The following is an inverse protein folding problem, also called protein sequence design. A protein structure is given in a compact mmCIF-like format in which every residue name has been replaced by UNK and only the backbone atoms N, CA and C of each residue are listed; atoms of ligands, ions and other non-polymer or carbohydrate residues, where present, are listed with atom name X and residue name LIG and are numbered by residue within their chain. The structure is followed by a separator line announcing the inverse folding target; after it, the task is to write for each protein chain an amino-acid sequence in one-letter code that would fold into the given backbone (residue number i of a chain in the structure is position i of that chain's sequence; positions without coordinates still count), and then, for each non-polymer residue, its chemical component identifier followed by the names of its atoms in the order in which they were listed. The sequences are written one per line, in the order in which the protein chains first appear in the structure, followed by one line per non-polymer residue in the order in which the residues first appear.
data_IF_622158543923
#
_entry.id   IF_622158543923
#
_cell.length_a   1.000
_cell.length_b   1.000
_cell.length_c   1.000
_cell.angle_alpha   90.00
_cell.angle_beta   90.00
_cell.angle_gamma   90.00
#
_symmetry.space_group_name_H-M   'P 1'
#
loop_
_entity.id
_entity.type
_entity.pdbx_description
1 polymer ?
#
# COMPACT_ATOMS: atom_id res chain seq x y z
N UNK A 1 -4.11 -18.72 -9.32
CA UNK A 1 -4.65 -17.66 -8.48
C UNK A 1 -4.34 -16.58 -8.57
N UNK A 2 -4.96 -15.82 -8.51
CA UNK A 2 -5.21 -14.35 -8.07
C UNK A 2 -5.10 -14.30 -6.80
N UNK A 3 -3.73 -12.96 -6.65
CA UNK A 3 -3.70 -12.31 -5.48
C UNK A 3 -4.93 -11.37 -4.98
N UNK A 4 -5.67 -11.03 -5.83
CA UNK A 4 -6.84 -9.88 -5.90
C UNK A 4 -7.65 -10.44 -5.20
N UNK A 5 -8.84 -10.44 -3.62
CA UNK A 5 -9.77 -10.50 -3.37
C UNK A 5 -10.85 -10.55 -4.25
N UNK A 6 -11.11 -9.58 -4.97
CA UNK A 6 -12.14 -9.32 -5.67
C UNK A 6 -12.15 -9.26 -7.14
N UNK A 7 -12.90 -10.32 -8.24
CA UNK A 7 -12.80 -10.08 -9.84
C UNK A 7 -12.63 -8.77 -9.99
N UNK A 8 -13.35 -8.10 -9.16
CA UNK A 8 -14.06 -6.66 -10.03
C UNK A 8 -12.75 -5.67 -10.09
N UNK A 9 -12.05 -5.83 -9.09
CA UNK A 9 -10.73 -5.13 -8.91
C UNK A 9 -10.01 -5.33 -9.46
N UNK A 10 -9.39 -6.93 -9.27
CA UNK A 10 -8.58 -7.64 -11.08
C UNK A 10 -8.68 -7.43 -12.17
N UNK A 11 -9.94 -6.89 -12.78
CA UNK A 11 -10.31 -6.87 -13.82
C UNK A 11 -9.55 -5.29 -14.35
N UNK A 12 -10.53 -4.01 -13.42
CA UNK A 12 -10.01 -2.90 -13.28
C UNK A 12 -8.04 -2.84 -13.44
N UNK A 13 -7.42 -3.24 -12.46
CA UNK A 13 -5.88 -3.31 -12.79
C UNK A 13 -6.11 -3.54 -14.06
N UNK A 14 -5.93 -4.94 -15.00
CA UNK A 14 -5.47 -5.18 -15.83
C UNK A 14 -5.94 -4.72 -16.89
N UNK A 15 -7.43 -4.01 -16.86
CA UNK A 15 -7.87 -2.79 -17.94
C UNK A 15 -6.68 -1.79 -17.81
N UNK A 16 -6.63 -1.07 -16.92
CA UNK A 16 -5.44 0.03 -16.42
C UNK A 16 -3.77 -0.38 -17.52
N UNK A 17 -3.53 -1.64 -16.99
CA UNK A 17 -1.71 -1.75 -17.24
C UNK A 17 -2.44 -2.23 -18.84
N UNK A 18 -3.62 -2.39 -19.58
CA UNK A 18 -2.90 -3.05 -20.79
C UNK A 18 -3.89 -1.50 -21.39
N UNK A 19 -4.17 -0.73 -20.55
CA UNK A 19 -4.70 0.46 -21.99
C UNK A 19 -4.63 1.79 -21.48
N UNK A 20 -4.19 2.31 -20.13
CA UNK A 20 -3.72 2.98 -19.88
C UNK A 20 -1.93 3.53 -20.00
N UNK A 21 -2.17 5.25 -20.41
CA UNK A 21 -0.62 5.36 -20.76
C UNK A 21 -0.11 5.47 -19.93
N UNK A 22 1.33 5.82 -19.31
CA UNK A 22 2.21 5.69 -18.07
C UNK A 22 2.11 6.69 -17.34
N UNK A 23 1.89 7.94 -18.08
CA UNK A 23 1.66 9.20 -16.94
C UNK A 23 -0.23 9.26 -16.74
N UNK A 24 -0.96 8.19 -17.08
CA UNK A 24 -2.15 8.17 -16.64
C UNK A 24 -2.41 7.32 -15.39
N UNK A 25 -1.19 5.99 -15.23
CA UNK A 25 -1.02 5.02 -14.77
C UNK A 25 -0.10 5.76 -13.22
N UNK A 26 0.07 6.72 -13.41
CA UNK A 26 1.33 7.80 -12.13
C UNK A 26 0.39 8.27 -11.47
N UNK A 27 -0.68 8.45 -12.28
CA UNK A 27 -1.55 9.51 -11.52
C UNK A 27 -2.72 8.74 -11.00
N UNK A 28 -3.25 7.23 -11.05
CA UNK A 28 -3.96 6.38 -10.52
C UNK A 28 -3.52 5.73 -9.69
N UNK A 29 -1.92 5.75 -9.42
CA UNK A 29 -1.51 5.33 -8.30
C UNK A 29 -1.27 6.16 -7.14
N UNK A 30 -1.34 7.80 -7.51
CA UNK A 30 -1.67 8.60 -6.44
C UNK A 30 -3.05 8.75 -5.89
N UNK A 31 -3.94 8.65 -6.33
CA UNK A 31 -5.29 8.67 -6.31
C UNK A 31 -5.91 6.74 -5.36
N UNK A 32 -5.14 6.33 -5.82
CA UNK A 32 -5.25 5.15 -5.05
C UNK A 32 -4.47 4.51 -3.55
N UNK A 33 -3.52 5.86 -3.83
CA UNK A 33 -2.61 5.77 -2.12
C UNK A 33 -3.43 6.67 -1.30
N UNK A 34 -4.37 7.77 -2.11
CA UNK A 34 -5.14 8.70 -1.21
C UNK A 34 -6.25 8.07 -0.69
N UNK A 35 -7.18 7.03 -1.70
CA UNK A 35 -8.31 6.14 -0.90
C UNK A 35 -7.49 5.35 0.03
N UNK A 36 -6.40 5.17 0.33
CA UNK A 36 -5.95 4.02 1.16
C UNK A 36 -6.08 4.83 2.40
N UNK A 37 -5.49 5.83 2.41
CA UNK A 37 -5.52 6.73 3.74
C UNK A 37 -7.23 7.20 4.35
N UNK A 38 -7.79 6.85 3.39
CA UNK A 38 -9.53 7.24 3.95
C UNK A 38 -10.27 6.03 4.19
N UNK A 39 -9.77 5.06 3.62
CA UNK A 39 -10.84 3.78 4.15
C UNK A 39 -10.68 3.07 5.00
N UNK A 40 -11.61 2.81 5.89
CA UNK A 40 -12.02 1.62 7.20
C UNK A 40 -11.89 0.31 6.56
N UNK A 41 -11.37 -0.57 7.10
CA UNK A 41 -11.57 -2.02 6.70
C UNK A 41 -12.98 -2.10 7.17
N UNK A 42 -13.29 -1.60 7.92
CA UNK A 42 -14.68 -1.94 8.68
C UNK A 42 -16.11 -1.80 7.91
N UNK A 43 -16.08 -1.11 7.39
CA UNK A 43 -17.00 -0.56 6.34
C UNK A 43 -16.98 -1.06 4.88
N UNK A 44 -18.08 -0.98 4.24
CA UNK A 44 -18.09 -1.23 3.18
C UNK A 44 -18.24 -0.24 1.58
N UNK A 45 -18.06 -0.41 0.69
CA UNK A 45 -17.86 0.63 -0.34
C UNK A 45 -18.07 -0.15 -1.64
N UNK A 46 -18.70 0.58 -2.87
CA UNK A 46 -19.03 0.64 -3.78
C UNK A 46 -17.97 0.46 -4.73
N UNK A 47 -18.16 -0.59 -5.63
CA UNK A 47 -17.05 -0.34 -6.49
C UNK A 47 -17.02 0.51 -7.27
N UNK A 48 -18.22 1.20 -7.89
CA UNK A 48 -18.24 2.02 -8.84
C UNK A 48 -17.51 3.44 -8.37
N UNK A 49 -17.95 3.78 -7.18
CA UNK A 49 -17.21 4.82 -6.55
C UNK A 49 -15.93 4.84 -6.47
N UNK A 50 -15.35 3.34 -6.17
CA UNK A 50 -13.89 3.16 -6.59
C UNK A 50 -13.37 3.38 -7.66
N UNK A 51 -13.68 2.66 -8.49
CA UNK A 51 -13.68 3.00 -9.61
C UNK A 51 -13.06 4.75 -10.22
N UNK A 52 -14.37 5.32 -9.98
CA UNK A 52 -14.56 7.20 -10.67
C UNK A 52 -13.81 7.24 -9.90
N UNK A 53 -13.35 7.33 -8.46
CA UNK A 53 -12.04 7.89 -7.78
C UNK A 53 -10.34 7.62 -8.59
N UNK A 54 -10.51 6.57 -8.97
CA UNK A 54 -9.13 6.21 -9.53
C UNK A 54 -8.81 6.55 -10.71
N UNK A 55 -10.15 6.58 -11.71
CA UNK A 55 -9.78 6.51 -13.33
C UNK A 55 -10.86 7.43 -14.07
N UNK A 56 -11.88 8.33 -12.45
CA UNK A 56 -12.48 9.36 -13.68
C UNK A 56 -13.79 8.86 -14.34
N UNK A 57 -13.90 7.50 -13.69
CA UNK A 57 -14.82 6.80 -15.30
C UNK A 57 -16.04 5.99 -13.87
N UNK A 58 -17.68 6.45 -14.24
CA UNK A 58 -18.41 5.44 -13.56
C UNK A 58 -18.69 4.54 -14.29
N UNK A 59 -18.40 3.06 -14.08
CA UNK A 59 -19.53 2.09 -14.87
C UNK A 59 -20.88 2.21 -14.54
N UNK A 60 -21.55 1.91 -15.49
CA UNK A 60 -22.91 1.87 -15.60
C UNK A 60 -23.40 0.07 -15.18
N UNK A 61 -22.82 -0.79 -15.47
CA UNK A 61 -22.84 -1.79 -15.40
C UNK A 61 -22.67 -2.91 -14.36
N UNK A 62 -21.64 -1.82 -13.58
CA UNK A 62 -21.67 -2.70 -11.84
C UNK A 62 -21.82 -1.69 -10.69
N UNK A 63 -23.26 -1.37 -11.10
CA UNK A 63 -23.97 -0.35 -10.07
C UNK A 63 -23.92 -1.44 -8.83
N UNK A 64 -24.14 -2.59 -8.67
CA UNK A 64 -24.94 -3.37 -6.93
C UNK A 64 -23.28 -3.82 -6.34
N UNK A 65 -22.44 -3.46 -7.17
CA UNK A 65 -21.02 -4.66 -6.30
C UNK A 65 -20.82 -3.77 -5.61
N UNK A 66 -20.45 -3.74 -3.93
CA UNK A 66 -20.21 -4.04 -2.80
C UNK A 66 -19.01 -4.42 -2.01
N UNK A 67 -17.91 -4.59 -1.60
CA UNK A 67 -16.52 -4.47 -1.79
C UNK A 67 -16.16 -4.01 -0.40
N UNK A 68 -16.40 -5.36 0.48
CA UNK A 68 -15.70 -4.81 2.26
C UNK A 68 -14.36 -4.23 2.20
N UNK A 69 -14.35 -3.22 3.46
CA UNK A 69 -13.09 -2.51 3.08
C UNK A 69 -11.95 -2.96 3.54
N UNK A 70 -11.51 -4.41 4.16
CA UNK A 70 -10.55 -5.28 4.22
C UNK A 70 -10.06 -5.61 2.69
N UNK A 71 -11.32 -6.45 2.17
CA UNK A 71 -11.11 -6.63 0.35
C UNK A 71 -10.55 -5.38 0.08
N UNK A 72 -10.86 -4.28 0.02
CA UNK A 72 -10.60 -3.04 -1.32
C UNK A 72 -9.32 -2.52 -0.73
N UNK A 73 -9.20 -2.46 0.97
CA UNK A 73 -7.60 -2.31 0.99
C UNK A 73 -6.52 -2.55 0.80
N UNK A 74 -6.90 -4.49 0.72
CA UNK A 74 -6.13 -5.47 0.14
C UNK A 74 -5.21 -5.12 -1.19
N UNK A 75 -6.92 -5.42 -2.38
CA UNK A 75 -6.84 -4.76 -4.03
C UNK A 75 -6.56 -3.52 -3.92
N UNK A 76 -6.21 -2.58 -3.31
CA UNK A 76 -5.74 -1.15 -3.97
C UNK A 76 -4.11 -1.58 -3.73
N UNK A 77 -3.84 -1.93 -2.34
CA UNK A 77 -2.58 -2.10 -2.54
C UNK A 77 -1.74 -3.08 -3.49
N UNK A 78 -2.51 -4.15 -3.91
CA UNK A 78 -2.00 -4.86 -5.08
C UNK A 78 -2.22 -3.96 -6.59
N UNK A 79 -2.91 -2.66 -6.39
CA UNK A 79 -3.34 -2.45 -7.56
C UNK A 79 -1.87 -0.90 -7.62
N UNK A 80 -1.58 -1.03 -6.64
CA UNK A 80 -0.22 0.44 -6.52
C UNK A 80 0.94 -0.45 -6.75
N UNK A 81 1.03 -0.93 -6.42
CA UNK A 81 2.34 -2.29 -6.35
C UNK A 81 2.30 -2.93 -8.28
N UNK A 82 1.01 -3.43 -8.70
CA UNK A 82 1.17 -3.72 -9.64
C UNK A 82 1.36 -2.80 -10.86
N UNK A 83 0.70 -1.21 -10.72
CA UNK A 83 0.52 -0.07 -11.28
C UNK A 83 2.27 0.61 -11.38
N UNK A 84 2.70 0.49 -10.43
CA UNK A 84 4.10 1.10 -10.13
C UNK A 84 5.02 0.13 -10.47
N UNK A 85 4.90 -1.38 -11.10
CA UNK A 85 5.99 -2.00 -11.22
C UNK A 85 5.81 -2.29 -12.86
N UNK A 86 5.05 -1.92 -13.36
CA UNK A 86 4.73 -1.55 -15.04
C UNK A 86 5.07 -0.38 -15.47
N UNK A 87 5.19 0.62 -14.59
CA UNK A 87 5.52 1.64 -14.73
C UNK A 87 7.34 1.96 -15.03
N UNK A 88 7.98 1.22 -13.97
CA UNK A 88 9.41 0.90 -14.62
C UNK A 88 9.48 2.31 -13.61
N UNK A 89 9.34 2.97 -12.68
CA UNK A 89 9.44 3.95 -11.59
C UNK A 89 11.33 3.72 -11.64
N UNK A 90 12.42 4.09 -12.18
CA UNK A 90 13.62 4.05 -11.41
C UNK A 90 13.80 4.89 -9.98
N UNK A 91 14.89 4.07 -9.13
CA UNK A 91 14.66 4.72 -8.04
C UNK A 91 15.30 6.18 -7.37
N UNK A 92 16.20 6.62 -8.72
CA UNK A 92 16.88 7.57 -8.78
C UNK A 92 16.11 8.98 -9.17
N UNK A 93 15.32 8.75 -9.36
CA UNK A 93 14.27 10.07 -10.15
C UNK A 93 12.87 10.32 -8.89
N UNK A 94 12.74 9.99 -8.16
CA UNK A 94 12.39 10.04 -7.09
C UNK A 94 13.04 11.06 -6.05
N UNK A 95 12.23 12.16 -5.40
CA UNK A 95 12.90 13.37 -4.94
C UNK A 95 12.85 13.76 -3.00
N UNK A 96 12.17 12.40 -2.97
CA UNK A 96 12.28 12.20 -1.57
C UNK A 96 12.44 10.72 -0.48
N UNK A 97 13.24 10.69 0.07
CA UNK A 97 13.86 9.47 0.64
C UNK A 97 13.08 7.90 0.33
N UNK A 98 13.46 6.77 0.24
CA UNK A 98 12.56 5.32 -0.33
C UNK A 98 13.27 4.23 1.30
N UNK A 99 12.23 3.82 1.67
CA UNK A 99 12.43 3.34 2.77
C UNK A 99 12.40 1.60 2.13
N UNK A 100 12.88 0.73 2.63
CA UNK A 100 12.66 -0.95 2.42
C UNK A 100 12.30 -1.61 3.61
N UNK A 101 11.60 -2.79 3.69
CA UNK A 101 11.02 -2.88 4.72
C UNK A 101 12.19 -3.16 5.63
N UNK A 102 12.83 -3.58 5.97
CA UNK A 102 14.41 -3.51 6.74
C UNK A 102 14.68 -2.51 7.21
N UNK A 103 14.66 -1.08 6.65
CA UNK A 103 14.87 0.02 6.83
C UNK A 103 13.71 0.67 8.25
N UNK A 104 12.55 0.28 7.63
CA UNK A 104 11.50 0.45 8.81
C UNK A 104 11.45 -0.30 9.73
N UNK A 105 11.84 -1.38 9.80
CA UNK A 105 12.07 -2.32 11.13
C UNK A 105 13.02 -1.70 11.75
N UNK A 106 14.06 -1.57 11.49
CA UNK A 106 15.03 -0.88 12.23
C UNK A 106 14.92 0.62 12.54
N UNK A 107 14.07 1.06 11.87
CA UNK A 107 13.91 2.63 12.50
C UNK A 107 12.73 2.94 13.69
N UNK A 108 11.87 1.85 13.48
CA UNK A 108 10.54 1.97 14.66
C UNK A 108 10.96 0.87 15.06
N UNK A 109 12.21 -0.25 15.24
CA UNK A 109 12.38 -0.92 16.53
C UNK A 109 11.38 -2.01 16.44
N UNK A 110 10.88 -2.61 15.36
CA UNK A 110 9.37 -3.66 15.26
C UNK A 110 10.61 -4.85 14.39
N UNK A 111 9.50 -5.94 14.25
CA UNK A 111 10.15 -6.81 13.68
C UNK A 111 9.23 -6.57 11.88
N UNK A 112 10.10 -7.44 10.84
CA UNK A 112 9.67 -7.10 9.36
C UNK A 112 7.72 -7.79 9.18
N UNK A 113 7.38 -8.39 9.91
CA UNK A 113 6.31 -8.94 10.30
C UNK A 113 5.08 -7.81 10.76
N UNK A 114 5.62 -6.94 11.64
CA UNK A 114 5.42 -5.97 11.72
C UNK A 114 4.85 -4.80 10.57
N UNK A 115 6.11 -4.41 10.35
CA UNK A 115 5.93 -3.69 8.83
C UNK A 115 4.50 -4.49 7.89
N UNK A 116 5.09 -5.53 7.64
CA UNK A 116 4.26 -6.17 6.89
C UNK A 116 2.60 -6.25 7.14
N UNK A 117 2.07 -6.29 8.07
CA UNK A 117 1.17 -5.82 8.90
C UNK A 117 0.37 -4.67 9.08
N UNK A 118 1.52 -3.69 9.02
CA UNK A 118 0.84 -2.05 8.81
C UNK A 118 0.57 -2.23 7.21
N UNK A 119 1.19 -2.80 6.24
CA UNK A 119 0.72 -2.99 4.74
C UNK A 119 -0.49 -3.29 4.78
N UNK A 120 -1.14 -4.48 5.52
CA UNK A 120 -2.48 -4.93 5.48
C UNK A 120 -3.36 -3.46 5.86
N UNK A 121 -2.96 -2.75 6.76
CA UNK A 121 -3.63 -1.79 7.46
C UNK A 121 -3.46 -0.13 6.59
N UNK A 122 -2.86 -0.19 5.40
CA UNK A 122 -2.84 1.34 4.58
C UNK A 122 -1.08 1.47 4.44
N UNK A 123 -0.54 1.09 5.13
CA UNK A 123 0.68 1.88 4.80
C UNK A 123 1.24 1.30 3.28
N UNK A 124 1.12 2.47 2.38
CA UNK A 124 1.51 2.13 1.05
C UNK A 124 2.73 2.06 0.60
N UNK A 125 2.80 1.20 -0.43
CA UNK A 125 4.22 0.37 -0.77
C UNK A 125 4.07 0.73 -2.34
N UNK A 126 5.18 0.64 -3.24
CA UNK A 126 5.46 0.79 -4.42
C UNK A 126 6.53 0.38 -4.89
N UNK A 127 6.50 -0.60 -6.39
CA UNK A 127 7.72 -0.93 -6.87
C UNK A 127 8.18 -0.04 -7.89
N UNK A 128 9.99 -0.30 -7.51
CA UNK A 128 10.60 0.86 -8.18
C UNK A 128 11.75 0.08 -8.66
N UNK A 129 12.22 0.70 -9.42
CA UNK A 129 13.59 -0.15 -10.44
C UNK A 129 14.80 0.66 -10.03
N UNK A 130 15.42 -0.93 -9.54
CA UNK A 130 17.08 -0.22 -8.72
C UNK A 130 17.71 -1.25 -9.93
N UNK A 131 18.80 -0.49 -10.54
CA UNK A 131 19.20 -1.31 -11.77
C UNK A 131 18.23 -2.04 -12.62
N UNK A 132 18.98 -3.52 -12.57
CA UNK A 132 18.21 -4.20 -13.64
C UNK A 132 16.50 -4.90 -12.78
N UNK A 133 16.57 -4.65 -11.04
CA UNK A 133 15.83 -5.32 -9.94
C UNK A 133 14.84 -4.46 -10.27
N UNK A 134 13.57 -5.54 -9.95
CA UNK A 134 12.30 -4.66 -9.31
C UNK A 134 11.97 -4.40 -7.43
N UNK A 135 11.97 -3.23 -6.63
CA UNK A 135 12.01 -4.02 -5.57
C UNK A 135 11.04 -3.16 -4.74
N UNK A 136 9.68 -3.88 -3.52
CA UNK A 136 9.02 -2.81 -2.75
C UNK A 136 10.09 -1.52 -1.92
N UNK A 137 9.60 -0.67 -2.09
CA UNK A 137 9.83 0.21 -1.35
C UNK A 137 8.32 1.13 -0.66
N UNK A 138 9.03 2.17 0.52
CA UNK A 138 8.04 2.74 0.88
C UNK A 138 8.77 4.54 0.40
N UNK A 139 7.82 5.42 -0.38
CA UNK A 139 7.98 7.00 0.37
C UNK A 139 7.81 7.04 1.83
N UNK A 140 8.92 7.96 2.20
CA UNK A 140 9.18 8.97 3.40
C UNK A 140 8.05 9.44 3.60
N UNK A 141 6.96 9.98 2.62
CA UNK A 141 5.95 11.14 2.91
C UNK A 141 5.03 9.90 3.41
N UNK A 142 4.87 9.05 2.48
CA UNK A 142 3.69 7.84 2.87
C UNK A 142 3.65 6.86 4.31
N UNK A 143 4.91 7.29 4.24
CA UNK A 143 5.85 6.33 6.07
C UNK A 143 5.31 7.55 6.93
N UNK A 144 5.41 8.96 6.97
CA UNK A 144 4.78 9.39 8.01
C UNK A 144 3.30 9.58 8.06
N UNK A 145 2.83 9.86 7.03
CA UNK A 145 1.49 9.73 7.31
C UNK A 145 0.58 8.77 8.22
N UNK A 146 1.30 7.72 7.45
CA UNK A 146 0.92 6.81 8.67
C UNK A 146 0.85 6.18 9.68
N UNK A 147 2.31 6.52 10.26
CA UNK A 147 2.98 6.74 11.74
C UNK A 147 1.99 7.91 12.14
N UNK A 148 1.85 8.91 11.88
CA UNK A 148 0.41 10.25 12.68
C UNK A 148 -0.38 9.43 12.80
N UNK A 149 -1.14 8.51 11.48
CA UNK A 149 -2.49 8.06 12.05
C UNK A 149 -2.79 6.81 13.02
N UNK A 150 -1.02 6.45 12.87
CA UNK A 150 -1.17 5.03 13.87
C UNK A 150 -0.47 5.55 15.27
N UNK A 151 0.26 6.36 15.57
CA UNK A 151 1.06 6.43 16.64
C UNK A 151 1.47 5.49 17.97
N UNK A 152 0.03 6.00 18.70
CA UNK A 152 0.13 4.85 19.22
C UNK A 152 0.24 3.37 19.45
N UNK A 153 -0.29 2.81 18.11
CA UNK A 153 -0.10 1.70 18.02
C UNK A 153 1.37 1.51 17.48
N UNK A 154 1.81 1.74 16.98
CA UNK A 154 3.54 1.83 16.88
C UNK A 154 4.14 1.85 17.88
N UNK A 155 4.28 3.01 18.64
CA UNK A 155 4.68 3.12 19.72
C UNK A 155 4.77 2.20 20.73
N UNK A 156 3.34 1.50 20.82
CA UNK A 156 3.48 0.55 21.68
C UNK A 156 3.54 -1.08 21.31
N UNK A 157 4.16 -0.87 19.87
CA UNK A 157 4.83 -1.84 19.08
C UNK A 157 6.28 -2.28 19.51
N UNK A 158 6.84 -0.95 19.56
CA UNK A 158 8.10 -0.20 19.81
C UNK A 158 8.57 -0.72 20.95
N UNK A 159 7.98 -0.51 21.92
CA UNK A 159 7.88 -1.05 23.21
C UNK A 159 7.85 -1.91 24.22
N UNK A 160 7.10 -2.76 22.87
CA UNK A 160 7.09 -4.03 23.50
C UNK A 160 8.42 -5.28 22.87
N UNK A 161 8.52 -4.84 21.39
CA UNK A 161 9.58 -4.81 21.23
C UNK A 161 11.18 -4.74 21.85
N UNK A 162 11.06 -3.75 22.41
CA UNK A 162 12.28 -3.27 23.60
C UNK A 162 12.44 -3.74 24.44
N UNK A 163 11.13 -4.11 25.27
CA UNK A 163 11.24 -4.79 26.60
C UNK A 163 11.88 -6.31 26.34
N UNK A 164 11.48 -7.24 25.09
CA UNK A 164 11.33 -8.36 24.86
C UNK A 164 13.12 -8.83 24.50
N UNK A 165 13.49 -7.12 24.46
CA UNK A 165 15.40 -7.45 24.74
C UNK A 165 15.76 -7.47 25.80
N UNK A 166 15.51 -6.29 26.53
CA UNK A 166 15.73 -6.05 27.88
C UNK A 166 15.34 -7.21 28.96
N UNK A 167 14.47 -8.32 28.60
CA UNK A 167 14.41 -9.23 29.31
C UNK A 167 15.44 -10.15 28.70
N UNK A 168 15.70 -10.40 27.50
CA UNK A 168 16.95 -11.62 26.96
C UNK A 168 17.94 -11.01 27.72
N UNK A 169 18.31 -9.73 27.73
CA UNK A 169 20.07 -9.27 28.60
C UNK A 169 19.82 -10.00 29.92
N UNK A 170 18.58 -9.49 30.65
CA UNK A 170 18.63 -10.27 32.17
C UNK A 170 18.39 -11.59 32.39
N UNK A 171 18.80 -12.05 31.38
CA UNK A 171 18.96 -13.50 31.42
C UNK A 171 20.19 -13.85 31.42
N UNK A 172 21.02 -13.29 30.91
CA UNK A 172 22.34 -13.77 30.70
C UNK A 172 23.00 -13.14 32.15
#
# INVERSE_FOLDING_TARGET
MSRYSHPSMKKLTDRQLRFAPRDVRLRQIEKAERLLEELAPEENYHYRDICEQITSFRPEMESDIVISGEEIVHDLRCFVEDLSDSADIPIETVEEPVFTVKDLSERYNVSTKTVDRWRDRGLVSRRFKIGNRKRVGFLKSSVDRFVERHADEIHRGSKFSQLSEEEREAII
#
